data_IF_466769193473
#
_entry.id   IF_466769193473
#
_cell.length_a   1.000
_cell.length_b   1.000
_cell.length_c   1.000
_cell.angle_alpha   90.00
_cell.angle_beta   90.00
_cell.angle_gamma   90.00
#
_symmetry.space_group_name_H-M   'P 1'
#
loop_
_entity.id
_entity.type
_entity.pdbx_description
1 polymer ?
#
# COMPACT_ATOMS: atom_id res chain seq x y z
N UNK A 1 3.77 -36.42 -12.20
CA UNK A 1 4.82 -35.52 -11.17
C UNK A 1 4.83 -34.38 -11.59
N UNK A 2 4.51 -33.97 -13.34
CA UNK A 2 4.85 -32.61 -13.60
C UNK A 2 3.30 -31.65 -13.64
N UNK A 3 2.01 -32.70 -13.65
CA UNK A 3 1.07 -32.36 -13.57
C UNK A 3 0.94 -31.79 -12.76
N UNK A 4 1.18 -31.82 -10.97
CA UNK A 4 0.65 -31.48 -10.30
C UNK A 4 1.61 -30.05 -9.89
N UNK A 5 2.73 -29.98 -10.49
CA UNK A 5 3.80 -28.64 -10.16
C UNK A 5 3.20 -27.85 -11.54
N UNK A 6 2.75 -28.10 -12.74
CA UNK A 6 1.60 -26.87 -13.65
C UNK A 6 0.47 -26.57 -12.57
N UNK A 7 -0.20 -27.35 -11.89
CA UNK A 7 -1.58 -26.86 -10.87
C UNK A 7 -0.86 -25.84 -9.76
N UNK A 8 -0.05 -26.37 -9.38
CA UNK A 8 0.55 -25.22 -7.98
C UNK A 8 1.63 -24.09 -8.88
N UNK A 9 2.10 -23.90 -10.28
CA UNK A 9 2.15 -23.06 -10.59
C UNK A 9 0.75 -22.03 -11.28
N UNK A 10 -0.28 -22.39 -11.85
CA UNK A 10 -1.42 -21.99 -12.23
C UNK A 10 -2.16 -21.50 -10.81
N UNK A 11 -1.83 -21.85 -9.90
CA UNK A 11 -2.48 -21.24 -8.71
C UNK A 11 -1.60 -19.81 -8.38
N UNK A 12 -0.26 -20.72 -8.05
CA UNK A 12 0.41 -19.08 -7.79
C UNK A 12 0.87 -17.81 -8.84
N UNK A 13 0.32 -18.34 -9.86
CA UNK A 13 0.21 -17.48 -11.27
C UNK A 13 -1.06 -16.32 -10.89
N UNK A 14 -2.14 -17.17 -10.20
CA UNK A 14 -3.57 -16.90 -9.96
C UNK A 14 -3.99 -15.47 -8.86
N UNK A 15 -2.82 -16.37 -7.86
CA UNK A 15 -2.56 -15.51 -6.61
C UNK A 15 -2.04 -14.49 -6.61
N UNK A 16 -0.93 -14.67 -7.22
CA UNK A 16 -0.20 -13.39 -7.14
C UNK A 16 -1.05 -12.07 -8.31
N UNK A 17 -1.97 -12.78 -9.21
CA UNK A 17 -2.81 -11.31 -10.06
C UNK A 17 -3.74 -11.01 -9.05
N UNK A 18 -4.44 -11.69 -8.25
CA UNK A 18 -5.39 -11.36 -6.95
C UNK A 18 -4.59 -10.08 -6.12
N UNK A 19 -3.45 -10.75 -5.76
CA UNK A 19 -2.12 -9.94 -4.78
C UNK A 19 -2.33 -8.39 -5.20
N UNK A 20 -2.18 -8.53 -7.06
CA UNK A 20 -1.78 -7.20 -7.77
C UNK A 20 -3.25 -6.30 -7.30
N UNK A 21 -4.76 -7.04 -8.07
CA UNK A 21 -5.73 -6.02 -7.86
C UNK A 21 -6.27 -5.58 -6.44
N UNK A 22 -5.46 -6.57 -4.88
CA UNK A 22 -5.93 -6.13 -3.45
C UNK A 22 -5.09 -4.67 -3.57
N UNK A 23 -3.73 -4.72 -3.89
CA UNK A 23 -3.05 -3.63 -4.08
C UNK A 23 -3.61 -2.54 -4.38
N UNK A 24 -4.12 -2.30 -5.85
CA UNK A 24 -4.69 -1.53 -6.25
C UNK A 24 -6.33 -1.13 -5.36
N UNK A 25 -6.91 -1.56 -5.31
CA UNK A 25 -8.36 -1.74 -4.36
C UNK A 25 -7.71 -0.62 -3.34
N UNK A 26 -6.59 -1.39 -2.64
CA UNK A 26 -6.46 -0.97 -1.51
C UNK A 26 -5.63 0.52 -1.11
N UNK A 27 -5.05 1.28 -2.25
CA UNK A 27 -4.45 2.04 -2.79
C UNK A 27 -5.54 3.15 -3.05
N UNK A 28 -6.96 3.54 -3.69
CA UNK A 28 -7.82 3.65 -3.95
C UNK A 28 -8.51 4.17 -2.45
N UNK A 29 -8.90 3.32 -1.70
CA UNK A 29 -9.18 3.03 -0.49
C UNK A 29 -8.39 4.15 0.01
N UNK A 30 -7.52 4.38 0.50
CA UNK A 30 -6.48 5.00 1.12
C UNK A 30 -7.08 6.54 0.48
N UNK A 31 -6.24 6.72 -0.60
CA UNK A 31 -7.05 8.28 -1.18
C UNK A 31 -8.07 8.65 -0.99
N UNK A 32 -9.19 7.94 -1.26
CA UNK A 32 -10.67 8.11 -0.72
C UNK A 32 -10.63 8.76 0.86
N UNK A 33 -10.19 7.95 1.76
CA UNK A 33 -9.85 7.95 3.26
C UNK A 33 -9.20 9.38 3.48
N UNK A 34 -8.53 9.68 2.95
CA UNK A 34 -7.46 11.07 3.66
C UNK A 34 -8.31 11.94 2.53
N UNK A 35 -8.80 11.92 1.26
CA UNK A 35 -8.98 13.39 1.16
C UNK A 35 -10.24 13.12 1.94
N UNK A 36 -11.49 12.42 2.49
CA UNK A 36 -12.56 12.53 3.28
C UNK A 36 -11.72 13.37 4.75
N UNK A 37 -10.96 12.64 4.96
CA UNK A 37 -9.90 12.96 6.04
C UNK A 37 -9.84 14.92 6.52
N UNK A 38 -9.09 14.67 5.08
CA UNK A 38 -9.07 16.58 4.74
C UNK A 38 -10.12 16.91 4.70
N UNK A 39 -11.05 16.74 3.95
CA UNK A 39 -12.38 17.96 3.91
C UNK A 39 -13.05 18.07 5.49
N UNK A 40 -12.93 16.75 6.19
CA UNK A 40 -13.66 16.88 7.63
C UNK A 40 -12.42 17.54 8.07
N UNK A 41 -11.21 17.50 8.15
CA UNK A 41 -10.74 18.58 8.68
C UNK A 41 -10.48 20.02 8.42
N UNK A 42 -10.65 20.67 7.29
CA UNK A 42 -10.75 21.89 6.60
C UNK A 42 -12.34 22.36 6.89
N UNK A 43 -13.39 21.86 7.12
CA UNK A 43 -14.16 22.26 7.61
C UNK A 43 -14.26 22.18 9.32
N UNK A 44 -13.48 21.59 9.89
CA UNK A 44 -13.62 21.25 11.47
C UNK A 44 -12.87 23.04 11.75
N UNK A 45 -11.29 22.99 11.02
CA UNK A 45 -10.94 24.17 11.06
C UNK A 45 -11.90 25.25 11.42
N UNK A 46 -12.28 25.25 10.44
CA UNK A 46 -13.70 26.96 10.30
C UNK A 46 -14.38 27.08 11.61
N UNK A 47 -14.98 25.56 12.16
CA UNK A 47 -15.75 25.73 13.53
C UNK A 47 -15.02 25.55 14.60
N UNK A 48 -13.98 24.98 14.74
CA UNK A 48 -13.81 24.86 16.70
C UNK A 48 -12.36 25.37 16.65
N UNK A 49 -11.78 25.85 15.76
CA UNK A 49 -10.42 26.32 15.90
C UNK A 49 -9.16 24.96 16.13
N UNK A 50 -7.80 25.79 15.74
CA UNK A 50 -6.70 24.60 16.24
C UNK A 50 -7.04 23.90 17.18
N UNK A 51 -7.48 23.60 18.74
CA UNK A 51 -7.29 22.42 19.22
C UNK A 51 -8.68 21.35 18.75
N UNK A 52 -9.84 21.72 18.12
CA UNK A 52 -10.96 20.74 17.74
C UNK A 52 -10.27 19.95 16.20
N UNK A 53 -9.27 20.13 15.98
CA UNK A 53 -8.09 19.79 14.94
C UNK A 53 -7.03 18.36 15.17
N UNK A 54 -6.31 18.70 16.11
CA UNK A 54 -5.59 17.59 16.82
C UNK A 54 -6.15 15.77 16.84
N UNK A 55 -7.36 16.15 17.55
CA UNK A 55 -7.72 13.94 17.75
C UNK A 55 -8.38 14.23 16.08
N UNK A 56 -8.43 15.00 15.14
CA UNK A 56 -8.80 14.24 13.48
C UNK A 56 -7.34 14.14 12.99
N UNK A 57 -6.52 14.59 13.16
CA UNK A 57 -5.20 14.59 12.35
C UNK A 57 -4.37 13.60 13.15
N UNK A 58 -4.77 12.67 14.64
CA UNK A 58 -3.93 11.80 15.07
C UNK A 58 -4.64 10.71 14.69
N UNK A 59 -5.98 10.61 14.38
CA UNK A 59 -6.69 9.61 14.07
C UNK A 59 -6.12 9.83 12.13
N UNK A 60 -6.10 10.51 11.41
CA UNK A 60 -5.60 10.60 10.05
C UNK A 60 -4.39 9.80 9.82
N UNK A 61 -3.00 10.35 10.90
CA UNK A 61 -2.31 9.16 11.33
C UNK A 61 -2.27 7.90 11.41
N UNK A 62 -3.15 7.61 12.24
CA UNK A 62 -3.28 6.54 12.44
C UNK A 62 -3.89 5.10 11.93
N UNK A 63 -5.21 5.52 10.88
CA UNK A 63 -5.64 5.50 9.67
C UNK A 63 -4.35 5.06 8.72
N UNK A 64 -3.84 6.20 8.12
CA UNK A 64 -2.94 6.18 7.28
C UNK A 64 -2.31 5.13 7.50
N UNK A 65 -0.92 5.52 8.89
CA UNK A 65 0.29 4.34 9.13
C UNK A 65 -0.51 2.55 9.17
N UNK A 66 -1.98 2.54 9.51
CA UNK A 66 -1.95 1.12 9.45
C UNK A 66 -2.07 0.57 8.13
N UNK A 67 -2.60 1.61 7.28
CA UNK A 67 -2.90 1.35 5.59
C UNK A 67 -1.58 1.07 5.16
N UNK A 68 -0.65 2.01 5.37
CA UNK A 68 1.16 2.04 5.03
C UNK A 68 1.66 0.56 5.65
N UNK A 69 1.20 0.09 6.63
CA UNK A 69 1.97 -1.17 7.23
C UNK A 69 1.12 -2.18 6.88
N UNK A 70 0.42 -2.25 6.25
CA UNK A 70 -0.12 -3.21 5.39
C UNK A 70 0.22 -3.65 3.71
N UNK A 71 0.15 -2.54 3.49
CA UNK A 71 0.76 -2.54 2.27
C UNK A 71 1.96 -3.17 2.06
N UNK A 72 2.49 -2.37 2.99
CA UNK A 72 4.03 -3.41 3.10
C UNK A 72 4.23 -4.69 3.41
N UNK A 73 3.34 -5.54 4.47
CA UNK A 73 2.59 -6.57 4.39
C UNK A 73 2.32 -7.20 3.28
N UNK A 74 1.41 -6.66 2.05
CA UNK A 74 1.20 -7.39 0.91
C UNK A 74 2.13 -7.29 0.37
N UNK A 75 3.14 -6.46 0.16
CA UNK A 75 4.25 -6.07 -1.23
C UNK A 75 4.98 -7.81 -0.64
N UNK A 76 5.81 -7.32 1.01
CA UNK A 76 6.26 -8.80 1.03
C UNK A 76 5.83 -10.14 0.74
N UNK A 77 4.48 -10.28 1.07
CA UNK A 77 4.26 -11.64 0.81
C UNK A 77 4.25 -11.75 -0.71
N UNK A 78 3.30 -10.80 -2.01
CA UNK A 78 3.55 -11.00 -2.91
C UNK A 78 4.82 -11.44 -3.72
N UNK A 79 6.20 -10.25 -3.37
CA UNK A 79 7.61 -10.99 -3.39
C UNK A 79 7.90 -12.61 -2.97
N UNK A 80 7.47 -12.93 -2.28
CA UNK A 80 7.73 -14.48 -1.68
C UNK A 80 7.10 -15.20 -2.55
N UNK A 81 5.63 -14.88 -3.02
CA UNK A 81 5.20 -15.92 -4.01
C UNK A 81 5.57 -16.02 -5.70
N UNK A 82 5.80 -14.45 -5.99
CA UNK A 82 6.96 -14.70 -7.53
C UNK A 82 8.21 -14.89 -7.53
N UNK A 83 8.25 -15.32 -6.10
CA UNK A 83 9.79 -15.95 -6.03
C UNK A 83 9.96 -17.56 -6.45
N UNK A 84 9.08 -18.23 -4.80
CA UNK A 84 8.49 -19.12 -5.32
C UNK A 84 7.88 -19.71 -6.74
N UNK A 85 6.73 -18.63 -7.69
CA UNK A 85 6.56 -18.89 -8.87
C UNK A 85 7.63 -19.09 -9.71
N UNK A 86 8.85 -17.86 -9.71
CA UNK A 86 9.80 -18.08 -10.22
C UNK A 86 10.69 -19.39 -10.31
N UNK A 87 10.60 -19.94 -8.88
CA UNK A 87 11.65 -21.48 -8.80
C UNK A 87 10.87 -22.19 -9.25
N UNK A 88 9.52 -22.57 -9.79
CA UNK A 88 9.23 -23.47 -10.12
C UNK A 88 8.94 -23.73 -11.82
N UNK A 89 9.05 -22.23 -12.05
CA UNK A 89 8.92 -22.35 -13.22
C UNK A 89 10.25 -22.70 -14.17
N UNK A 90 11.48 -22.56 -13.37
CA UNK A 90 12.83 -23.02 -13.85
C UNK A 90 13.18 -24.03 -13.76
N UNK A 91 11.93 -25.33 -12.44
CA UNK A 91 11.73 -26.15 -12.68
C UNK A 91 10.96 -26.89 -14.06
N UNK A 92 10.07 -26.32 -14.37
CA UNK A 92 9.54 -27.12 -15.51
C UNK A 92 10.02 -26.31 -16.83
N UNK A 93 10.66 -25.62 -16.99
CA UNK A 93 11.38 -25.42 -18.25
C UNK A 93 10.82 -24.34 -19.02
N UNK A 94 9.86 -23.64 -18.15
CA UNK A 94 8.56 -22.24 -18.96
C UNK A 94 9.68 -20.93 -18.65
N UNK A 95 8.92 -19.93 -19.36
CA UNK A 95 10.05 -18.65 -19.12
C UNK A 95 8.35 -17.63 -19.14
N UNK A 96 7.88 -18.37 -18.74
CA UNK A 96 6.43 -16.88 -18.97
C UNK A 96 6.86 -15.54 -17.98
N UNK A 97 6.46 -16.02 -16.54
CA UNK A 97 6.78 -15.05 -15.79
C UNK A 97 8.64 -14.13 -15.64
N UNK A 98 9.54 -15.03 -16.15
CA UNK A 98 10.60 -14.74 -16.01
C UNK A 98 10.89 -13.14 -16.90
N UNK A 99 10.06 -13.98 -18.25
CA UNK A 99 9.86 -12.98 -19.72
C UNK A 99 9.13 -11.81 -19.16
N UNK A 100 7.65 -11.76 -18.26
CA UNK A 100 6.49 -11.08 -17.93
C UNK A 100 7.33 -10.38 -16.80
N UNK A 101 8.34 -10.54 -16.19
CA UNK A 101 8.81 -10.04 -14.81
C UNK A 101 10.34 -8.78 -15.56
N UNK A 102 10.72 -9.78 -16.55
CA UNK A 102 11.64 -8.46 -17.76
C UNK A 102 10.83 -7.15 -18.10
N UNK A 103 9.95 -7.68 -18.61
CA UNK A 103 8.86 -6.69 -18.93
C UNK A 103 7.83 -5.73 -18.71
N UNK A 104 7.57 -5.96 -16.65
CA UNK A 104 6.83 -5.47 -15.97
C UNK A 104 7.58 -4.65 -15.09
N UNK A 105 8.27 -4.05 -15.98
CA UNK A 105 9.19 -3.01 -14.72
C UNK A 105 8.40 -2.03 -14.50
N UNK A 106 7.12 -1.78 -14.44
CA UNK A 106 5.96 -1.14 -14.35
C UNK A 106 5.42 -1.98 -12.93
N UNK A 107 5.09 -3.05 -12.51
CA UNK A 107 4.96 -3.63 -11.74
C UNK A 107 5.24 -3.55 -9.87
N UNK A 108 6.95 -3.55 -9.92
CA UNK A 108 7.89 -3.37 -9.12
C UNK A 108 8.02 -1.97 -9.09
N UNK A 109 7.97 -1.21 -9.95
CA UNK A 109 8.05 0.26 -9.76
C UNK A 109 6.88 0.85 -9.07
N UNK A 110 5.38 0.29 -9.31
CA UNK A 110 4.11 1.02 -8.89
C UNK A 110 4.09 0.66 -7.23
N UNK A 111 4.71 -0.79 -6.96
CA UNK A 111 4.43 -0.57 -5.11
C UNK A 111 5.80 0.47 -5.05
N UNK A 112 6.99 0.52 -5.29
CA UNK A 112 7.68 1.60 -4.40
C UNK A 112 6.85 3.14 -4.42
N UNK A 113 6.26 3.49 -5.66
CA UNK A 113 5.38 4.71 -5.57
C UNK A 113 4.14 4.78 -4.94
N UNK A 114 3.86 3.32 -4.76
CA UNK A 114 3.08 3.21 -3.77
C UNK A 114 2.85 3.01 -2.34
N UNK A 115 3.80 2.71 -1.78
CA UNK A 115 4.58 2.97 -0.85
C UNK A 115 5.32 4.68 -0.44
N UNK A 116 5.83 5.40 -1.44
CA UNK A 116 6.07 6.40 -1.50
C UNK A 116 5.12 7.33 -1.10
N UNK A 117 4.10 7.35 -2.10
CA UNK A 117 3.02 7.66 -1.21
C UNK A 117 2.02 7.46 -0.12
N UNK A 118 1.98 6.64 0.55
CA UNK A 118 1.56 6.47 1.82
C UNK A 118 2.59 7.26 2.62
N UNK A 119 3.77 7.26 2.69
CA UNK A 119 4.45 7.84 3.46
C UNK A 119 4.28 9.27 3.26
N UNK A 120 4.12 9.74 2.51
CA UNK A 120 4.14 11.08 2.37
C UNK A 120 2.61 11.71 3.13
N UNK A 121 1.85 10.80 2.80
CA UNK A 121 0.61 11.10 3.68
C UNK A 121 0.65 10.81 4.72
N UNK A 122 1.34 9.86 5.41
CA UNK A 122 1.43 9.69 6.38
C UNK A 122 2.29 10.86 7.30
N UNK A 123 3.53 11.02 6.69
CA UNK A 123 4.15 12.49 7.35
C UNK A 123 3.11 13.15 6.98
N UNK A 124 2.27 13.79 6.37
CA UNK A 124 1.42 14.68 6.63
C UNK A 124 0.34 14.87 7.43
N UNK A 125 0.08 13.83 8.29
CA UNK A 125 -0.94 13.56 9.17
C UNK A 125 0.15 13.75 10.38
N UNK A 126 1.23 13.59 10.53
CA UNK A 126 2.33 13.16 11.71
C UNK A 126 2.60 14.26 11.80
N UNK A 127 2.83 15.52 10.92
CA UNK A 127 3.34 17.34 10.87
C UNK A 127 1.82 17.96 11.22
N UNK A 128 0.79 17.41 10.96
CA UNK A 128 -0.86 17.81 11.21
C UNK A 128 -0.64 17.74 12.58
N UNK A 129 -0.68 16.97 13.24
CA UNK A 129 -0.50 16.46 14.70
C UNK A 129 0.14 17.13 15.37
N UNK A 130 1.73 17.32 14.83
CA UNK A 130 2.74 18.07 15.97
C UNK A 130 2.67 19.11 16.00
N UNK A 131 2.57 20.63 14.51
CA UNK A 131 1.94 21.68 14.36
C UNK A 131 1.38 22.23 15.66
N UNK A 132 -0.09 21.92 15.98
CA UNK A 132 -0.96 22.52 17.03
C UNK A 132 -0.61 22.62 18.37
N UNK A 133 0.15 21.04 18.45
CA UNK A 133 1.20 20.96 19.82
C UNK A 133 2.25 21.82 20.11
N UNK A 134 2.86 22.09 19.26
CA UNK A 134 4.15 22.92 19.45
C UNK A 134 3.72 24.51 19.22
N UNK A 135 2.61 24.91 19.29
CA UNK A 135 2.16 26.15 19.19
C UNK A 135 1.29 26.53 20.59
N UNK A 136 0.77 25.35 20.70
CA UNK A 136 0.42 25.61 22.39
C UNK A 136 1.46 25.40 23.64
N UNK A 137 2.45 25.03 23.25
CA UNK A 137 3.70 25.27 24.08
C UNK A 137 4.86 26.28 24.12
N UNK A 138 4.49 27.06 23.16
CA UNK A 138 4.71 28.65 23.16
C UNK A 138 4.07 29.72 24.03
#
# INVERSE_FOLDING_TARGET
MSANKEVEYGQAINYIHHMYETRHKAFHFMLIVNAALLAIKFNSKTQTGMIGILPLSVFGFLVTTSLLLFAVRNARATAKYEGEAMRIEKELGFSLITSAHHSAIGGMNSGVYLTGVYIICALFWLCSSIYPLLLMLI
#
